data_IF_606137875974
#
_entry.id   IF_606137875974
#
_cell.length_a   1.000
_cell.length_b   1.000
_cell.length_c   1.000
_cell.angle_alpha   90.00
_cell.angle_beta   90.00
_cell.angle_gamma   90.00
#
_symmetry.space_group_name_H-M   'P 1'
#
loop_
_entity.id
_entity.type
_entity.pdbx_description
1 polymer ?
#
# COMPACT_ATOMS: atom_id res chain seq x y z
N UNK A 1 -10.41 -9.02 15.89
CA UNK A 1 -11.88 -9.31 15.24
C UNK A 1 -12.36 -9.24 14.40
N UNK A 2 -12.62 -8.75 12.65
CA UNK A 2 -13.28 -8.54 11.75
C UNK A 2 -12.36 -10.67 11.17
N UNK A 3 -11.34 -10.75 11.23
CA UNK A 3 -11.20 -11.96 11.07
C UNK A 3 -11.23 -13.40 11.76
N UNK A 4 -11.60 -13.33 13.31
CA UNK A 4 -12.17 -13.72 13.97
C UNK A 4 -13.58 -14.45 13.82
N UNK A 5 -14.51 -13.23 13.66
CA UNK A 5 -15.98 -13.45 13.28
C UNK A 5 -16.12 -13.91 12.21
N UNK A 6 -15.45 -14.05 10.33
CA UNK A 6 -15.57 -14.47 9.87
C UNK A 6 -15.07 -16.02 9.85
N UNK A 7 -14.07 -16.60 10.66
CA UNK A 7 -14.05 -18.10 10.67
C UNK A 7 -15.07 -18.65 11.58
N UNK A 8 -15.71 -17.56 12.70
CA UNK A 8 -17.05 -18.30 13.53
C UNK A 8 -18.15 -18.30 12.30
N UNK A 9 -18.14 -17.06 11.54
CA UNK A 9 -19.21 -17.40 10.35
C UNK A 9 -19.14 -18.85 9.64
N UNK A 10 -17.53 -19.23 8.89
CA UNK A 10 -17.30 -20.10 8.41
C UNK A 10 -17.76 -21.26 8.79
N UNK A 11 -17.52 -21.60 9.85
CA UNK A 11 -18.08 -22.55 11.19
C UNK A 11 -19.20 -22.83 11.12
N UNK A 12 -19.77 -22.00 11.55
CA UNK A 12 -21.57 -22.07 12.41
C UNK A 12 -21.67 -22.17 10.55
N UNK A 13 -21.61 -21.92 9.54
CA UNK A 13 -22.13 -22.66 8.16
C UNK A 13 -22.19 -23.64 7.42
N UNK A 14 -20.84 -24.09 7.72
CA UNK A 14 -20.48 -25.73 7.18
C UNK A 14 -21.20 -26.39 8.29
N UNK A 15 -21.52 -26.21 9.27
CA UNK A 15 -22.18 -27.29 10.29
C UNK A 15 -23.13 -26.60 10.59
N UNK A 16 -24.13 -25.99 9.66
CA UNK A 16 -25.89 -25.61 9.99
C UNK A 16 -26.28 -26.63 9.45
N UNK A 17 -26.26 -27.43 8.71
CA UNK A 17 -27.29 -28.80 8.86
C UNK A 17 -27.13 -29.65 9.73
N UNK A 18 -25.76 -29.35 10.28
CA UNK A 18 -25.78 -30.96 11.30
C UNK A 18 -26.55 -29.95 12.73
N UNK A 19 -26.14 -28.69 13.16
CA UNK A 19 -26.82 -28.27 13.76
C UNK A 19 -28.67 -27.86 13.57
N UNK A 20 -29.32 -27.74 12.48
CA UNK A 20 -30.13 -27.47 12.05
C UNK A 20 -30.86 -29.36 12.42
N UNK A 21 -30.41 -29.99 12.45
CA UNK A 21 -31.24 -31.39 12.57
C UNK A 21 -30.81 -32.31 13.68
N UNK A 22 -29.82 -31.67 14.01
CA UNK A 22 -29.85 -32.65 15.87
C UNK A 22 -29.41 -31.75 16.78
N UNK A 23 -29.34 -30.16 16.86
CA UNK A 23 -29.80 -29.44 17.62
C UNK A 23 -31.02 -29.04 18.41
N UNK A 24 -31.53 -30.02 19.51
CA UNK A 24 -32.78 -30.12 20.45
C UNK A 24 -32.73 -28.84 21.24
N UNK A 25 -33.23 -27.64 20.88
CA UNK A 25 -33.18 -26.17 22.11
C UNK A 25 -34.02 -26.35 23.13
N UNK A 26 -33.93 -27.38 24.01
CA UNK A 26 -34.82 -27.76 25.35
C UNK A 26 -34.74 -26.18 26.28
N UNK A 27 -35.82 -26.31 27.22
CA UNK A 27 -35.59 -24.97 28.20
C UNK A 27 -34.22 -25.19 28.49
N UNK A 28 -33.58 -26.64 29.14
CA UNK A 28 -32.68 -26.61 30.13
C UNK A 28 -31.42 -26.32 29.45
N UNK A 29 -31.12 -26.24 27.92
CA UNK A 29 -30.43 -25.92 26.91
C UNK A 29 -30.37 -24.55 27.01
N UNK A 30 -31.43 -23.47 26.65
CA UNK A 30 -31.41 -22.46 26.70
C UNK A 30 -30.88 -21.67 28.03
N UNK A 31 -31.79 -22.61 29.38
CA UNK A 31 -30.93 -21.71 30.78
C UNK A 31 -29.32 -22.05 30.65
N UNK A 32 -29.03 -23.17 30.27
CA UNK A 32 -27.79 -23.07 30.27
C UNK A 32 -26.78 -22.11 29.75
N UNK A 33 -27.51 -22.01 28.35
CA UNK A 33 -26.84 -21.15 27.20
C UNK A 33 -27.10 -19.42 28.29
N UNK A 34 -27.88 -18.98 28.50
CA UNK A 34 -28.33 -17.86 29.39
C UNK A 34 -27.21 -17.45 30.44
N UNK A 35 -26.79 -18.90 31.49
CA UNK A 35 -26.08 -18.54 32.38
C UNK A 35 -25.13 -18.32 32.33
N UNK A 36 -24.37 -19.06 30.74
CA UNK A 36 -22.91 -19.34 30.41
C UNK A 36 -22.65 -17.47 29.82
N UNK A 37 -23.87 -16.90 29.59
CA UNK A 37 -23.87 -15.60 28.76
C UNK A 37 -23.91 -15.54 27.28
N UNK A 38 -24.34 -17.15 26.88
CA UNK A 38 -24.00 -16.99 25.10
C UNK A 38 -25.04 -16.34 24.43
N UNK A 39 -26.14 -16.26 25.03
CA UNK A 39 -27.40 -16.27 24.99
C UNK A 39 -28.22 -14.77 25.86
N UNK A 40 -28.46 -13.50 25.52
CA UNK A 40 -29.47 -13.00 26.32
C UNK A 40 -30.51 -13.37 26.44
N UNK A 41 -31.85 -12.69 27.90
CA UNK A 41 -32.49 -12.98 28.23
C UNK A 41 -33.98 -12.74 26.83
N UNK A 42 -33.41 -11.05 26.40
CA UNK A 42 -34.40 -11.45 24.86
C UNK A 42 -34.36 -12.28 23.53
N UNK A 43 -33.08 -12.56 23.55
CA UNK A 43 -32.63 -13.32 22.56
C UNK A 43 -33.19 -14.82 23.25
N UNK A 44 -33.10 -15.58 24.55
CA UNK A 44 -34.14 -16.64 24.75
C UNK A 44 -35.43 -16.72 24.31
N UNK A 45 -36.47 -15.51 25.26
CA UNK A 45 -37.72 -15.31 24.65
C UNK A 45 -37.91 -15.22 23.21
N UNK A 46 -37.41 -14.92 22.30
CA UNK A 46 -37.06 -15.22 20.62
C UNK A 46 -37.20 -16.21 20.21
N UNK A 47 -36.57 -17.04 20.62
CA UNK A 47 -36.45 -18.62 20.65
C UNK A 47 -37.57 -19.62 20.31
N UNK A 48 -38.08 -19.06 21.97
CA UNK A 48 -38.87 -19.98 22.81
C UNK A 48 -40.31 -19.16 22.27
N UNK A 49 -40.47 -18.32 21.53
CA UNK A 49 -41.63 -17.90 20.77
C UNK A 49 -41.62 -18.26 19.14
N UNK A 50 -40.53 -18.68 19.06
CA UNK A 50 -40.48 -19.07 17.25
C UNK A 50 -40.87 -20.38 17.48
N UNK A 51 -40.81 -20.64 15.90
CA UNK A 51 -41.31 -22.53 15.19
C UNK A 51 -39.94 -22.73 15.50
N UNK A 52 -39.77 -24.29 15.77
CA UNK A 52 -38.98 -25.13 16.16
C UNK A 52 -38.03 -25.36 14.75
N UNK A 53 -38.32 -25.09 14.21
CA UNK A 53 -37.62 -25.47 12.28
C UNK A 53 -36.71 -24.33 12.40
N UNK A 54 -36.93 -22.87 13.30
CA UNK A 54 -36.45 -21.71 12.92
C UNK A 54 -35.37 -21.18 14.57
N UNK A 55 -36.47 -22.56 15.38
CA UNK A 55 -35.08 -21.81 16.67
C UNK A 55 -33.19 -21.71 17.14
N UNK A 56 -32.97 -23.28 16.09
CA UNK A 56 -31.61 -23.22 15.41
C UNK A 56 -31.07 -21.86 14.92
N UNK A 57 -31.77 -21.68 13.67
CA UNK A 57 -31.53 -20.35 12.83
C UNK A 57 -31.28 -18.92 13.67
N UNK A 58 -32.32 -19.03 14.44
CA UNK A 58 -32.23 -17.56 15.14
C UNK A 58 -31.63 -17.57 16.12
N UNK A 59 -30.64 -18.54 16.47
CA UNK A 59 -29.42 -18.92 17.54
C UNK A 59 -28.03 -18.83 16.85
N UNK A 60 -28.05 -19.23 15.77
CA UNK A 60 -26.96 -18.98 14.77
C UNK A 60 -26.86 -17.62 14.30
N UNK A 61 -27.94 -17.09 13.52
CA UNK A 61 -27.55 -16.22 13.47
C UNK A 61 -27.36 -14.85 14.62
N UNK A 62 -27.15 -14.88 15.58
CA UNK A 62 -26.55 -14.20 16.74
C UNK A 62 -25.84 -14.33 17.22
N UNK A 63 -25.01 -15.36 17.06
CA UNK A 63 -23.46 -16.48 17.35
C UNK A 63 -22.82 -16.20 16.50
N UNK A 64 -22.96 -15.80 14.81
CA UNK A 64 -22.13 -15.16 13.90
C UNK A 64 -21.35 -13.88 14.40
N UNK A 65 -21.62 -12.75 14.61
CA UNK A 65 -21.04 -11.55 15.26
C UNK A 65 -20.64 -11.69 16.53
N UNK A 66 -20.17 -12.56 17.53
CA UNK A 66 -20.05 -12.62 18.57
C UNK A 66 -18.53 -12.91 18.96
N UNK A 67 -17.84 -13.71 17.87
CA UNK A 67 -16.60 -13.70 17.92
C UNK A 67 -16.09 -15.58 18.70
N UNK A 68 -14.90 -15.56 18.62
CA UNK A 68 -14.48 -17.00 19.34
C UNK A 68 -14.94 -17.57 20.41
N UNK A 69 -14.77 -16.55 21.71
CA UNK A 69 -15.02 -16.72 23.21
C UNK A 69 -16.89 -17.23 23.03
N UNK A 70 -17.51 -16.77 22.09
CA UNK A 70 -18.77 -16.79 22.38
C UNK A 70 -19.07 -18.32 21.61
N UNK A 71 -17.99 -19.02 20.43
CA UNK A 71 -18.45 -19.79 20.68
C UNK A 71 -17.70 -21.18 21.03
N UNK A 72 -16.78 -20.56 21.81
CA UNK A 72 -16.16 -21.78 22.46
C UNK A 72 -17.42 -22.03 23.64
N UNK A 73 -17.85 -21.21 24.78
CA UNK A 73 -18.75 -21.17 25.37
C UNK A 73 -20.28 -21.70 25.07
N UNK A 74 -20.49 -21.41 24.12
CA UNK A 74 -21.78 -22.70 23.28
C UNK A 74 -21.57 -24.05 23.00
N UNK A 75 -19.91 -24.05 22.09
CA UNK A 75 -19.71 -25.88 22.46
C UNK A 75 -19.48 -26.30 23.87
N UNK A 76 -18.95 -25.22 24.63
CA UNK A 76 -18.90 -26.22 26.28
C UNK A 76 -20.39 -26.57 26.78
N UNK A 77 -21.20 -25.77 26.43
CA UNK A 77 -22.90 -26.30 26.44
C UNK A 77 -23.41 -27.37 26.01
N UNK A 78 -23.45 -27.16 24.79
CA UNK A 78 -23.46 -28.76 24.00
C UNK A 78 -22.91 -29.74 24.64
N UNK A 79 -21.81 -29.54 24.90
CA UNK A 79 -20.69 -31.16 26.03
C UNK A 79 -21.81 -30.74 27.28
N UNK A 80 -21.74 -30.11 27.86
CA UNK A 80 -22.91 -30.46 29.00
C UNK A 80 -24.30 -30.34 29.21
N UNK A 81 -24.78 -30.91 27.57
CA UNK A 81 -26.12 -31.00 27.56
C UNK A 81 -26.60 -32.43 26.69
N UNK A 82 -25.17 -32.80 26.65
CA UNK A 82 -25.24 -34.40 26.21
C UNK A 82 -25.11 -34.36 24.61
N UNK A 83 -24.57 -32.55 23.79
CA UNK A 83 -24.58 -33.11 22.58
C UNK A 83 -22.84 -33.00 22.17
N UNK A 84 -22.21 -33.61 23.30
CA UNK A 84 -20.68 -33.74 22.94
C UNK A 84 -20.26 -34.11 21.69
N UNK A 85 -20.57 -35.45 20.86
CA UNK A 85 -20.82 -35.90 20.08
C UNK A 85 -20.59 -34.89 18.71
N UNK A 86 -21.55 -33.84 18.82
CA UNK A 86 -21.71 -32.30 18.07
C UNK A 86 -20.43 -31.94 17.73
N UNK A 87 -20.15 -31.31 18.92
CA UNK A 87 -18.67 -31.06 19.20
C UNK A 87 -17.70 -31.27 18.55
N UNK A 88 -17.47 -32.67 18.59
CA UNK A 88 -16.68 -33.13 17.99
C UNK A 88 -16.20 -33.45 17.13
N UNK A 89 -17.75 -33.62 16.23
CA UNK A 89 -17.53 -33.22 14.75
C UNK A 89 -17.48 -31.78 14.18
N UNK A 90 -17.70 -31.00 14.52
CA UNK A 90 -17.63 -29.59 14.76
C UNK A 90 -16.08 -29.04 15.02
N UNK A 91 -15.18 -29.22 16.14
CA UNK A 91 -13.42 -29.23 15.80
C UNK A 91 -13.26 -29.80 15.10
N UNK A 92 -13.42 -31.24 14.84
CA UNK A 92 -12.58 -31.67 13.81
C UNK A 92 -12.70 -30.91 12.96
N UNK A 93 -14.14 -30.59 12.15
CA UNK A 93 -14.21 -29.73 10.75
C UNK A 93 -13.36 -28.40 10.67
N UNK A 94 -13.20 -27.84 11.95
CA UNK A 94 -12.32 -26.59 12.49
C UNK A 94 -10.88 -26.56 12.18
N UNK A 95 -10.38 -28.00 12.15
CA UNK A 95 -8.66 -28.18 11.64
C UNK A 95 -8.95 -27.94 10.27
N UNK A 96 -9.39 -28.34 9.37
CA UNK A 96 -9.68 -28.44 8.42
C UNK A 96 -9.59 -27.22 7.57
N UNK A 97 -10.91 -26.38 7.99
CA UNK A 97 -10.82 -25.27 7.95
C UNK A 97 -10.16 -23.96 8.03
N UNK A 98 -9.66 -24.26 9.17
CA UNK A 98 -8.25 -22.86 9.75
C UNK A 98 -7.44 -23.75 8.35
N UNK A 99 -6.71 -24.90 8.51
CA UNK A 99 -5.82 -25.05 7.68
C UNK A 99 -5.76 -24.56 5.83
N UNK A 100 -6.84 -24.38 5.70
CA UNK A 100 -7.41 -23.70 4.18
C UNK A 100 -6.93 -22.42 4.31
N UNK A 101 -7.56 -21.54 4.73
CA UNK A 101 -7.74 -20.16 5.28
C UNK A 101 -6.18 -19.69 5.59
N UNK A 102 -5.87 -20.37 6.61
CA UNK A 102 -4.42 -20.08 6.42
C UNK A 102 -3.23 -20.28 5.36
N UNK A 103 -3.89 -21.44 4.91
CA UNK A 103 -2.78 -21.74 2.95
C UNK A 103 -3.01 -20.67 2.15
N UNK A 104 -4.68 -20.29 2.17
CA UNK A 104 -5.04 -19.15 1.23
C UNK A 104 -4.26 -18.11 1.50
N UNK A 105 -4.17 -17.45 2.79
CA UNK A 105 -3.41 -16.27 3.13
C UNK A 105 -2.15 -16.25 2.84
N UNK A 106 -1.59 -17.22 3.33
CA UNK A 106 -0.16 -17.35 2.83
C UNK A 106 0.61 -17.89 1.36
N UNK A 107 -0.48 -17.90 0.37
CA UNK A 107 -0.27 -18.01 -0.75
C UNK A 107 -0.63 -16.55 -1.43
N UNK A 108 -1.10 -15.81 -0.87
CA UNK A 108 -1.60 -14.63 -1.40
C UNK A 108 -0.56 -13.72 -0.78
N UNK A 109 -0.23 -13.72 0.30
CA UNK A 109 1.05 -13.16 0.69
C UNK A 109 2.75 -13.50 0.28
N UNK A 110 2.78 -14.82 -0.73
CA UNK A 110 4.18 -15.12 -1.11
C UNK A 110 3.95 -14.45 -2.37
N UNK A 111 2.72 -14.01 -3.08
CA UNK A 111 2.02 -13.60 -4.08
C UNK A 111 2.48 -12.03 -4.28
N UNK A 112 2.41 -11.15 -3.34
CA UNK A 112 2.41 -9.83 -2.82
C UNK A 112 4.07 -9.42 -2.71
N UNK A 113 5.04 -10.87 -1.66
CA UNK A 113 6.14 -10.12 -1.21
C UNK A 113 6.77 -10.71 -3.01
N UNK A 114 6.57 -11.08 -3.51
CA UNK A 114 6.88 -11.60 -5.09
C UNK A 114 6.97 -10.43 -5.96
N UNK A 115 6.00 -9.59 -5.65
CA UNK A 115 5.57 -8.42 -6.90
C UNK A 115 6.58 -7.07 -6.19
N UNK A 116 6.32 -7.17 -4.66
CA UNK A 116 7.21 -6.11 -4.11
C UNK A 116 9.13 -6.57 -4.39
N UNK A 117 9.14 -7.70 -4.45
CA UNK A 117 10.41 -7.98 -4.87
C UNK A 117 10.92 -7.22 -6.62
N UNK A 118 10.15 -7.36 -7.54
CA UNK A 118 9.82 -6.99 -8.65
C UNK A 118 10.09 -5.83 -8.93
N UNK A 119 8.98 -5.10 -8.43
CA UNK A 119 9.50 -3.65 -7.57
C UNK A 119 10.42 -3.22 -7.25
N UNK A 120 10.94 -3.30 -6.38
CA UNK A 120 12.47 -2.95 -5.83
C UNK A 120 13.43 -3.21 -6.84
N UNK A 121 13.38 -4.07 -7.52
CA UNK A 121 14.25 -4.00 -8.58
C UNK A 121 14.47 -3.32 -9.55
N UNK A 122 13.38 -2.98 -10.24
CA UNK A 122 12.71 -1.72 -11.28
C UNK A 122 12.92 -0.93 -10.53
N UNK A 123 12.74 0.05 -9.38
CA UNK A 123 13.12 1.06 -8.78
C UNK A 123 14.62 1.55 -8.34
N UNK A 124 15.06 0.15 -8.56
CA UNK A 124 16.67 0.26 -8.57
C UNK A 124 17.02 0.70 -9.93
N UNK A 125 16.93 0.23 -10.91
CA UNK A 125 17.19 0.07 -12.37
C UNK A 125 16.96 1.84 -12.48
N UNK A 126 15.85 2.24 -12.39
CA UNK A 126 15.26 3.27 -12.41
C UNK A 126 16.51 4.65 -11.61
N UNK A 127 16.56 4.40 -10.80
CA UNK A 127 17.64 5.10 -10.21
C UNK A 127 18.86 4.90 -10.34
N UNK A 128 19.76 3.80 -11.17
CA UNK A 128 21.22 4.05 -11.80
C UNK A 128 20.78 4.23 -13.44
N UNK A 129 19.82 4.27 -13.87
CA UNK A 129 19.62 4.90 -15.01
C UNK A 129 19.65 6.93 -14.56
N UNK A 130 18.85 7.07 -14.01
CA UNK A 130 18.61 8.63 -13.53
C UNK A 130 19.36 8.80 -12.71
N UNK A 131 20.79 8.34 -12.38
CA UNK A 131 22.02 8.67 -11.77
C UNK A 131 23.16 8.97 -13.10
N UNK A 132 23.00 8.25 -14.38
CA UNK A 132 23.42 8.33 -15.38
C UNK A 132 23.08 9.60 -16.33
N UNK A 133 21.71 9.54 -16.44
CA UNK A 133 21.50 10.66 -16.95
C UNK A 133 21.38 12.11 -16.31
N UNK A 134 21.48 12.21 -14.85
CA UNK A 134 21.99 13.48 -13.99
C UNK A 134 23.46 13.81 -14.83
N UNK A 135 24.56 12.66 -14.92
CA UNK A 135 25.94 13.09 -14.74
C UNK A 135 26.48 13.40 -16.39
N UNK A 136 25.28 12.69 -17.20
CA UNK A 136 25.31 13.50 -18.93
C UNK A 136 24.74 15.08 -19.07
N UNK A 137 23.51 15.19 -18.52
CA UNK A 137 23.12 16.39 -17.97
C UNK A 137 24.43 17.69 -17.28
N UNK A 138 24.74 17.31 -16.72
CA UNK A 138 26.12 17.94 -16.22
C UNK A 138 26.89 18.33 -17.25
N UNK A 139 27.37 17.34 -17.74
CA UNK A 139 28.59 17.15 -19.05
C UNK A 139 28.05 18.19 -20.22
N UNK A 140 26.87 18.42 -20.16
CA UNK A 140 26.42 18.94 -21.55
C UNK A 140 26.42 20.36 -20.52
N UNK A 141 25.87 20.39 -19.48
CA UNK A 141 25.59 22.13 -18.99
C UNK A 141 27.34 22.79 -18.86
N UNK A 142 28.34 21.78 -18.78
CA UNK A 142 29.46 22.08 -18.19
C UNK A 142 29.93 22.61 -19.80
N UNK A 143 29.50 21.68 -20.72
CA UNK A 143 30.00 22.38 -22.45
C UNK A 143 29.05 23.11 -23.11
N UNK A 144 28.29 23.65 -22.51
CA UNK A 144 27.36 24.54 -22.79
C UNK A 144 27.77 26.00 -22.20
N UNK A 145 28.48 26.16 -20.97
CA UNK A 145 29.12 27.11 -20.00
C UNK A 145 30.05 27.29 -20.60
N UNK A 146 31.16 26.99 -21.39
CA UNK A 146 32.50 26.79 -22.36
C UNK A 146 32.17 27.26 -23.22
N UNK A 147 30.58 27.06 -24.19
CA UNK A 147 30.78 27.80 -25.27
C UNK A 147 30.59 29.42 -25.11
N UNK A 148 29.61 29.30 -23.93
CA UNK A 148 29.05 30.65 -23.60
C UNK A 148 30.13 31.66 -23.14
N UNK A 149 31.03 31.18 -22.48
CA UNK A 149 32.73 31.97 -22.16
C UNK A 149 33.29 32.24 -23.53
N UNK A 150 33.55 31.26 -24.51
CA UNK A 150 34.35 31.72 -25.84
C UNK A 150 32.98 32.65 -26.67
N UNK A 151 32.22 32.50 -26.77
CA UNK A 151 31.23 33.31 -27.51
C UNK A 151 31.07 34.67 -27.02
N UNK A 152 31.03 35.00 -25.53
CA UNK A 152 31.63 35.92 -24.78
C UNK A 152 33.28 36.93 -25.34
N UNK A 153 33.94 36.20 -24.84
CA UNK A 153 35.37 36.19 -25.48
C UNK A 153 35.18 36.89 -26.94
N UNK A 154 34.86 36.06 -28.11
CA UNK A 154 34.37 36.50 -29.57
C UNK A 154 34.00 37.82 -29.59
N UNK A 155 32.78 37.87 -28.74
CA UNK A 155 31.82 39.45 -28.45
C UNK A 155 32.81 40.38 -28.30
N UNK A 156 33.36 40.26 -27.10
CA UNK A 156 34.32 41.23 -26.62
C UNK A 156 35.20 41.63 -27.90
N UNK A 157 36.01 40.67 -28.21
CA UNK A 157 37.09 41.20 -29.34
C UNK A 157 36.69 41.83 -30.72
N UNK A 158 35.29 41.50 -30.99
CA UNK A 158 34.99 41.72 -32.36
C UNK A 158 33.86 42.94 -31.82
N UNK A 159 33.83 43.49 -30.36
CA UNK A 159 33.31 44.82 -30.57
C UNK A 159 34.92 45.58 -30.21
N UNK A 160 35.65 45.22 -29.78
CA UNK A 160 37.15 46.17 -30.14
C UNK A 160 37.50 46.51 -31.01
N UNK A 161 37.36 45.67 -32.32
CA UNK A 161 37.68 45.82 -33.54
C UNK A 161 36.57 46.85 -34.24
N UNK A 162 35.46 46.52 -34.24
CA UNK A 162 34.32 47.16 -34.56
C UNK A 162 33.91 48.70 -33.61
N UNK A 163 34.37 48.70 -33.13
CA UNK A 163 33.52 49.83 -32.49
C UNK A 163 35.45 50.30 -31.13
N UNK A 164 36.34 50.87 -31.57
CA UNK A 164 37.65 50.45 -30.48
C UNK A 164 37.62 51.77 -29.91
N UNK A 165 38.06 51.81 -28.60
CA UNK A 165 37.46 52.71 -27.73
C UNK A 165 38.10 53.85 -28.15
N UNK A 166 37.57 55.20 -28.09
CA UNK A 166 38.40 56.39 -28.48
C UNK A 166 39.84 56.61 -27.88
N UNK A 167 41.19 56.17 -28.49
CA UNK A 167 42.50 56.21 -27.41
C UNK A 167 42.71 58.04 -27.38
N UNK A 168 42.53 58.82 -26.33
CA UNK A 168 42.27 60.20 -25.99
C UNK A 168 43.60 60.89 -27.14
N UNK A 169 44.86 60.31 -27.34
CA UNK A 169 46.18 60.01 -28.08
C UNK A 169 46.50 59.96 -29.84
N UNK A 170 45.61 59.23 -30.31
CA UNK A 170 45.96 58.98 -31.66
C UNK A 170 45.71 60.06 -32.51
N UNK A 171 44.63 61.08 -32.19
CA UNK A 171 43.90 62.24 -32.92
C UNK A 171 46.14 63.14 -33.21
N UNK A 172 46.87 63.34 -31.53
CA UNK A 172 47.80 63.83 -31.46
C UNK A 172 48.54 63.20 -32.11
N UNK A 173 48.71 62.31 -32.41
CA UNK A 173 50.03 61.34 -33.12
C UNK A 173 50.03 60.92 -34.24
N UNK A 174 48.64 61.13 -34.99
CA UNK A 174 48.32 61.46 -36.64
C UNK A 174 48.76 62.85 -36.98
N UNK A 175 48.23 63.57 -36.17
CA UNK A 175 48.60 65.11 -36.17
C UNK A 175 50.29 65.59 -36.42
N UNK A 176 50.90 64.76 -35.45
CA UNK A 176 52.50 64.67 -35.32
C UNK A 176 53.39 64.25 -36.68
N UNK A 177 52.50 63.02 -37.25
CA UNK A 177 53.33 62.59 -38.24
C UNK A 177 52.82 63.14 -39.47
N UNK A 178 51.81 63.50 -39.96
CA UNK A 178 50.90 64.64 -40.70
C UNK A 178 52.09 66.10 -40.85
N UNK A 179 52.25 66.51 -39.91
CA UNK A 179 53.50 67.61 -39.60
C UNK A 179 55.03 67.39 -39.93
N UNK A 180 54.94 66.07 -40.50
CA UNK A 180 56.49 65.90 -40.09
C UNK A 180 56.68 65.37 -41.74
N UNK A 181 55.44 65.63 -42.66
CA UNK A 181 55.55 65.55 -44.18
C UNK A 181 56.09 66.41 -44.37
N UNK A 182 57.37 67.16 -45.36
CA UNK A 182 57.26 68.35 -46.04
C UNK A 182 56.30 68.54 -47.14
N UNK A 183 55.70 69.76 -47.21
CA UNK A 183 54.52 69.51 -48.23
C UNK A 183 55.52 70.30 -49.18
N UNK A 184 56.66 70.73 -49.63
CA UNK A 184 57.26 71.53 -50.57
C UNK A 184 57.09 70.60 -51.83
N UNK A 185 55.92 71.02 -52.52
CA UNK A 185 55.34 71.13 -54.15
C UNK A 185 55.83 72.04 -54.64
N UNK A 186 57.50 72.08 -55.27
CA UNK A 186 58.15 73.01 -55.82
C UNK A 186 57.14 73.41 -57.31
N UNK A 187 56.75 74.71 -57.38
CA UNK A 187 56.04 75.10 -58.74
C UNK A 187 57.22 75.67 -59.49
#
# INVERSE_FOLDING_TARGET
MQVECYMVRAILRQNEFLLRRHLVLSSTVLDKMRASGVITDVLRRRIVGAPAVRQVEILLESLEDRGLHSLQKFLEVLKSTGHSWMVDVILDTDVAAAGQTFAEQESQNQQALSVLRQEAVAIRQLLEQNARDEANVRRKQAAVSDITSRLRDIHHRAREVCQPAPHPNIGRYRLAQLNQIPWSIDN
#
